data_IF_367230757630
#
_entry.id   IF_367230757630
#
_cell.length_a   1.000
_cell.length_b   1.000
_cell.length_c   1.000
_cell.angle_alpha   90.00
_cell.angle_beta   90.00
_cell.angle_gamma   90.00
#
_symmetry.space_group_name_H-M   'P 1'
#
loop_
_entity.id
_entity.type
_entity.pdbx_description
1 polymer ?
#
# COMPACT_ATOMS: atom_id res chain seq x y z
N UNK A 1 -44.55 -23.86 -51.76
CA UNK A 1 -45.25 -22.47 -52.05
C UNK A 1 -45.38 -22.13 -50.09
N UNK A 2 -45.12 -23.23 -49.29
CA UNK A 2 -45.43 -22.75 -47.59
C UNK A 2 -44.31 -21.77 -47.49
N UNK A 3 -42.83 -21.96 -47.90
CA UNK A 3 -41.94 -21.23 -47.01
C UNK A 3 -41.77 -19.91 -47.34
N UNK A 4 -42.36 -19.43 -48.93
CA UNK A 4 -42.09 -17.81 -49.22
C UNK A 4 -43.50 -17.19 -48.48
N UNK A 5 -44.71 -17.67 -48.25
CA UNK A 5 -45.40 -17.24 -47.06
C UNK A 5 -44.92 -17.01 -46.10
N UNK A 6 -44.09 -18.05 -45.14
CA UNK A 6 -43.29 -18.07 -43.84
C UNK A 6 -42.19 -16.63 -43.90
N UNK A 7 -41.88 -16.11 -45.06
CA UNK A 7 -40.84 -15.67 -44.91
C UNK A 7 -41.64 -13.99 -45.17
N UNK A 8 -41.72 -13.71 -45.59
CA UNK A 8 -43.10 -12.79 -45.53
C UNK A 8 -43.77 -11.97 -44.09
N UNK A 9 -44.09 -13.34 -43.63
CA UNK A 9 -44.51 -13.22 -42.50
C UNK A 9 -43.78 -12.56 -41.67
N UNK A 10 -42.92 -13.27 -41.11
CA UNK A 10 -41.16 -12.94 -40.58
C UNK A 10 -40.99 -11.22 -41.02
N UNK A 11 -41.20 -11.19 -41.87
CA UNK A 11 -40.48 -9.96 -42.26
C UNK A 11 -41.40 -9.05 -41.96
N UNK A 12 -42.45 -8.91 -42.12
CA UNK A 12 -44.06 -8.24 -41.57
C UNK A 12 -43.58 -8.00 -39.66
N UNK A 13 -43.32 -9.28 -39.11
CA UNK A 13 -43.19 -9.49 -38.28
C UNK A 13 -42.04 -8.01 -37.36
N UNK A 14 -40.86 -8.16 -38.35
CA UNK A 14 -39.16 -7.94 -38.18
C UNK A 14 -39.73 -5.82 -38.56
N UNK A 15 -40.71 -5.66 -39.40
CA UNK A 15 -41.30 -4.41 -39.74
C UNK A 15 -42.22 -4.05 -38.28
N UNK A 16 -42.76 -5.29 -37.80
CA UNK A 16 -43.21 -3.77 -36.56
C UNK A 16 -42.71 -3.99 -35.69
N UNK A 17 -41.54 -5.12 -35.57
CA UNK A 17 -40.75 -4.63 -33.54
C UNK A 17 -39.98 -3.38 -34.31
N UNK A 18 -39.11 -3.24 -35.89
CA UNK A 18 -39.00 -2.24 -35.85
C UNK A 18 -39.26 -0.93 -35.54
N UNK A 19 -40.88 -0.56 -36.43
CA UNK A 19 -41.57 0.73 -36.02
C UNK A 19 -41.43 0.73 -34.39
N UNK A 20 -41.99 -0.13 -33.32
CA UNK A 20 -42.05 0.29 -31.88
C UNK A 20 -40.72 0.40 -31.68
N UNK A 21 -39.70 -0.45 -31.59
CA UNK A 21 -38.74 0.01 -30.92
C UNK A 21 -37.16 0.19 -31.65
N UNK A 22 -37.46 0.74 -32.54
CA UNK A 22 -36.47 1.23 -33.31
C UNK A 22 -35.47 2.25 -33.17
N UNK A 23 -36.62 3.28 -32.81
CA UNK A 23 -35.64 4.47 -31.97
C UNK A 23 -35.09 4.40 -30.63
N UNK A 24 -35.67 3.51 -29.76
CA UNK A 24 -34.77 2.58 -29.01
C UNK A 24 -33.30 1.93 -28.73
N UNK A 25 -33.82 1.44 -29.95
CA UNK A 25 -32.37 0.65 -30.89
C UNK A 25 -31.31 1.45 -31.40
N UNK A 26 -31.95 2.91 -32.17
CA UNK A 26 -31.22 3.95 -32.61
C UNK A 26 -30.49 4.30 -31.37
N UNK A 27 -31.45 4.91 -30.15
CA UNK A 27 -30.95 5.79 -29.11
C UNK A 27 -29.65 4.93 -28.26
N UNK A 28 -30.06 3.47 -28.03
CA UNK A 28 -29.56 2.84 -27.63
C UNK A 28 -27.57 2.70 -28.18
N UNK A 29 -27.54 2.86 -29.52
CA UNK A 29 -26.03 2.68 -30.27
C UNK A 29 -25.31 3.97 -30.19
N UNK A 30 -26.37 5.30 -30.40
CA UNK A 30 -25.91 6.51 -30.21
C UNK A 30 -25.31 6.46 -28.87
N UNK A 31 -25.16 6.13 -27.35
CA UNK A 31 -25.39 6.22 -26.58
C UNK A 31 -24.34 5.45 -26.26
N UNK A 32 -24.48 3.99 -27.01
CA UNK A 32 -22.78 2.78 -26.78
C UNK A 32 -21.89 3.90 -27.56
N UNK A 33 -21.70 4.29 -28.83
CA UNK A 33 -21.01 4.96 -29.62
C UNK A 33 -20.24 6.19 -28.68
N UNK A 34 -21.23 6.86 -28.41
CA UNK A 34 -20.70 8.58 -27.51
C UNK A 34 -19.62 7.57 -25.93
N UNK A 35 -20.49 6.62 -25.94
CA UNK A 35 -19.45 5.91 -24.57
C UNK A 35 -17.96 5.48 -25.25
N UNK A 36 -18.38 4.75 -25.92
CA UNK A 36 -16.95 4.16 -26.59
C UNK A 36 -15.70 5.46 -27.25
N UNK A 37 -16.09 6.71 -27.48
CA UNK A 37 -15.54 7.69 -28.16
C UNK A 37 -15.08 8.41 -26.95
N UNK A 38 -15.76 8.94 -25.84
CA UNK A 38 -15.51 9.49 -24.67
C UNK A 38 -14.40 8.57 -23.50
N UNK A 39 -14.68 6.96 -23.73
CA UNK A 39 -13.62 6.17 -23.46
C UNK A 39 -12.11 6.55 -23.64
N UNK A 40 -12.32 6.40 -25.11
CA UNK A 40 -11.29 6.11 -26.12
C UNK A 40 -10.48 7.85 -25.68
N UNK A 41 -11.39 8.81 -25.92
CA UNK A 41 -10.59 9.97 -25.65
C UNK A 41 -9.77 9.95 -24.12
N UNK A 42 -10.73 9.78 -23.39
CA UNK A 42 -9.94 9.53 -22.15
C UNK A 42 -8.57 8.92 -21.82
N UNK A 43 -9.19 8.05 -22.44
CA UNK A 43 -7.91 7.11 -22.50
C UNK A 43 -6.35 7.38 -23.21
N UNK A 44 -6.71 8.52 -24.25
CA UNK A 44 -5.68 8.65 -24.68
C UNK A 44 -4.93 10.17 -24.01
N UNK A 45 -5.94 10.98 -23.67
CA UNK A 45 -5.11 12.03 -22.73
C UNK A 45 -4.68 11.59 -21.63
N UNK A 46 -5.22 10.25 -20.81
CA UNK A 46 -4.35 9.46 -19.48
C UNK A 46 -3.07 9.17 -20.54
N UNK A 47 -2.77 8.82 -21.47
CA UNK A 47 -1.41 8.00 -22.24
C UNK A 47 -0.81 9.21 -22.24
N UNK A 48 -0.97 10.06 -22.89
CA UNK A 48 -0.54 11.87 -23.26
C UNK A 48 0.01 12.36 -22.05
N UNK A 49 -0.76 12.44 -20.76
CA UNK A 49 0.04 12.96 -20.19
C UNK A 49 1.14 11.90 -19.05
N UNK A 50 1.21 10.70 -19.27
CA UNK A 50 2.08 10.11 -18.74
C UNK A 50 2.87 9.49 -19.37
N UNK A 51 3.22 10.03 -20.73
CA UNK A 51 4.41 10.01 -21.60
C UNK A 51 5.43 11.55 -21.29
N UNK A 52 4.41 13.47 -21.17
CA UNK A 52 4.73 13.99 -20.52
C UNK A 52 5.12 13.97 -19.31
N UNK A 53 4.87 13.36 -17.95
CA UNK A 53 4.98 13.38 -17.11
C UNK A 53 6.76 12.35 -16.99
N UNK A 54 6.58 11.65 -17.94
CA UNK A 54 7.73 10.55 -18.09
C UNK A 54 9.18 11.40 -18.57
N UNK A 55 8.85 12.37 -19.23
CA UNK A 55 10.00 13.63 -19.88
C UNK A 55 10.36 14.19 -18.43
N UNK A 56 9.32 14.47 -17.90
CA UNK A 56 9.79 15.73 -17.07
C UNK A 56 10.76 14.76 -15.48
N UNK A 57 9.88 13.63 -15.05
CA UNK A 57 10.55 12.39 -14.66
C UNK A 57 12.10 12.18 -14.58
N UNK A 58 12.33 12.28 -16.16
CA UNK A 58 13.86 11.85 -16.78
C UNK A 58 14.79 12.82 -16.38
N UNK A 59 14.42 14.26 -16.42
CA UNK A 59 15.28 15.64 -16.40
C UNK A 59 14.81 15.69 -14.70
N UNK A 60 14.32 15.18 -14.18
CA UNK A 60 14.58 15.12 -12.34
C UNK A 60 15.13 14.26 -12.11
N UNK A 61 15.51 12.95 -12.71
CA UNK A 61 16.45 12.33 -11.93
C UNK A 61 18.07 12.77 -12.46
N UNK A 62 18.09 13.81 -13.48
CA UNK A 62 19.04 14.27 -13.56
C UNK A 62 19.67 15.06 -12.85
N UNK A 63 18.61 16.13 -12.57
CA UNK A 63 18.96 17.40 -11.47
C UNK A 63 19.48 16.55 -10.04
N UNK A 64 18.61 15.61 -9.87
CA UNK A 64 18.58 14.98 -8.38
C UNK A 64 20.15 13.91 -8.45
N UNK A 65 20.50 13.90 -9.71
CA UNK A 65 22.36 12.95 -9.65
C UNK A 65 23.01 14.12 -9.50
N UNK A 66 22.76 15.09 -9.82
CA UNK A 66 24.00 16.50 -9.91
C UNK A 66 23.77 17.06 -8.97
N UNK A 67 22.88 16.79 -7.93
CA UNK A 67 22.79 17.65 -6.60
C UNK A 67 22.04 18.74 -7.05
N UNK A 68 21.16 19.50 -8.13
CA UNK A 68 21.12 20.42 -8.39
C UNK A 68 19.31 20.66 -8.03
N UNK A 69 19.34 21.22 -6.67
CA UNK A 69 17.92 21.44 -6.09
C UNK A 69 16.67 22.28 -6.72
N UNK A 70 17.27 23.60 -6.94
CA UNK A 70 16.30 24.42 -7.86
C UNK A 70 15.91 24.24 -8.95
N UNK A 71 16.26 23.33 -9.91
CA UNK A 71 16.21 22.37 -10.92
C UNK A 71 15.44 21.89 -10.51
N UNK A 72 15.74 20.13 -9.62
CA UNK A 72 14.77 19.32 -9.12
C UNK A 72 13.70 19.81 -8.44
N UNK A 73 13.53 20.99 -7.80
CA UNK A 73 12.26 21.47 -6.94
C UNK A 73 11.48 21.69 -7.82
N UNK A 74 11.47 22.56 -8.89
CA UNK A 74 10.61 23.35 -10.36
C UNK A 74 9.86 22.18 -11.12
N UNK A 75 10.98 21.13 -11.08
CA UNK A 75 10.28 19.99 -12.01
C UNK A 75 9.88 19.41 -11.39
N UNK A 76 9.86 18.94 -10.07
CA UNK A 76 8.81 18.15 -8.91
C UNK A 76 7.75 18.83 -8.61
N UNK A 77 7.44 20.16 -8.53
CA UNK A 77 6.42 21.54 -8.66
C UNK A 77 5.73 21.29 -9.90
N UNK A 78 5.91 21.06 -11.10
CA UNK A 78 5.67 20.68 -12.25
C UNK A 78 4.69 19.66 -12.47
N UNK A 79 5.44 18.48 -11.99
CA UNK A 79 5.37 17.08 -12.10
C UNK A 79 3.87 16.94 -10.82
N UNK A 80 3.93 17.87 -9.63
CA UNK A 80 2.63 17.78 -8.64
C UNK A 80 1.45 18.43 -9.21
N UNK A 81 1.86 19.74 -9.90
CA UNK A 81 0.79 20.28 -10.51
C UNK A 81 -0.24 19.56 -11.31
N UNK A 82 0.64 19.41 -12.49
CA UNK A 82 0.00 19.13 -13.99
C UNK A 82 -0.12 17.58 -14.01
N UNK A 83 0.53 16.85 -13.25
CA UNK A 83 0.63 15.40 -13.49
C UNK A 83 0.27 14.13 -12.11
N UNK A 84 -0.47 14.82 -11.44
CA UNK A 84 -0.24 14.38 -9.96
C UNK A 84 -1.14 13.14 -10.05
N UNK A 85 -1.49 12.65 -11.02
CA UNK A 85 -2.48 11.34 -11.33
C UNK A 85 -1.85 10.50 -11.37
N UNK A 86 -0.23 10.54 -12.13
CA UNK A 86 1.03 9.87 -12.69
C UNK A 86 1.59 9.01 -11.64
N UNK A 87 1.89 7.97 -12.11
CA UNK A 87 3.12 7.49 -10.96
C UNK A 87 4.35 8.13 -11.17
N UNK A 88 4.55 8.75 -11.73
CA UNK A 88 5.72 9.85 -12.15
C UNK A 88 6.03 11.24 -10.82
N UNK A 89 4.41 11.51 -10.33
CA UNK A 89 4.65 12.86 -9.60
C UNK A 89 4.87 11.41 -8.12
N UNK A 90 4.46 10.72 -8.25
CA UNK A 90 4.87 9.71 -6.80
C UNK A 90 6.05 9.03 -6.85
N UNK A 91 6.60 9.10 -7.86
CA UNK A 91 8.05 8.48 -8.18
C UNK A 91 9.14 10.09 -7.91
N UNK A 92 8.80 10.94 -7.96
CA UNK A 92 9.24 12.71 -7.52
C UNK A 92 9.70 12.89 -6.33
N UNK A 93 8.04 12.41 -5.93
CA UNK A 93 8.75 12.77 -4.24
C UNK A 93 9.30 11.69 -3.20
N UNK A 94 9.77 10.40 -4.10
CA UNK A 94 10.65 9.47 -3.83
C UNK A 94 11.91 10.03 -3.53
N UNK A 95 12.40 10.78 -5.25
CA UNK A 95 13.70 11.02 -5.41
C UNK A 95 13.93 12.73 -4.94
N UNK A 96 12.75 13.09 -4.61
CA UNK A 96 13.07 14.51 -3.94
C UNK A 96 13.76 14.50 -2.48
N UNK A 97 12.85 13.15 -1.88
CA UNK A 97 13.28 13.08 0.01
C UNK A 97 14.20 12.64 0.04
N UNK A 98 14.85 11.73 -1.10
CA UNK A 98 16.92 11.47 -1.38
C UNK A 98 17.39 12.72 -1.40
N UNK A 99 17.44 13.66 -2.46
CA UNK A 99 17.46 15.14 -2.52
C UNK A 99 17.87 15.54 -1.47
N UNK A 100 16.66 15.88 -0.39
CA UNK A 100 16.74 16.47 0.62
C UNK A 100 17.44 16.28 1.35
N UNK A 101 17.62 14.44 2.03
CA UNK A 101 18.39 14.22 2.81
C UNK A 101 19.55 14.28 2.28
N UNK A 102 20.15 14.14 1.24
CA UNK A 102 21.51 14.18 0.72
C UNK A 102 21.73 16.05 0.81
N UNK A 103 20.87 16.92 1.20
CA UNK A 103 21.63 18.26 1.36
C UNK A 103 21.33 18.83 2.57
N UNK A 104 20.93 17.70 3.79
CA UNK A 104 20.58 17.97 4.77
C UNK A 104 19.48 18.57 5.62
N UNK A 105 18.29 18.53 4.82
CA UNK A 105 16.69 19.23 4.46
C UNK A 105 16.48 17.93 4.80
N UNK A 106 15.66 17.46 6.26
CA UNK A 106 15.20 16.23 6.24
C UNK A 106 13.43 16.62 6.87
N UNK A 107 13.67 17.86 7.10
CA UNK A 107 12.35 17.80 7.71
C UNK A 107 11.47 18.14 5.98
N UNK A 108 12.20 18.50 5.11
CA UNK A 108 11.50 18.83 3.69
C UNK A 108 11.38 17.57 3.47
N UNK A 109 12.70 16.46 3.52
CA UNK A 109 12.13 14.85 2.85
C UNK A 109 11.00 14.18 3.79
N UNK A 110 11.21 14.56 4.90
CA UNK A 110 9.42 14.16 5.51
C UNK A 110 8.62 14.28 5.10
N UNK A 111 8.09 16.02 4.62
CA UNK A 111 7.08 16.70 4.11
C UNK A 111 6.66 16.23 2.60
N UNK A 112 7.90 15.96 1.67
CA UNK A 112 7.07 15.27 0.18
C UNK A 112 7.13 14.02 0.45
N UNK A 113 7.42 13.20 1.92
CA UNK A 113 7.14 11.68 1.82
C UNK A 113 5.60 11.30 2.67
N UNK A 114 5.63 12.81 3.04
CA UNK A 114 3.79 12.67 3.74
C UNK A 114 2.94 13.29 2.48
N UNK A 115 3.31 13.77 1.47
CA UNK A 115 2.15 14.11 0.33
C UNK A 115 2.24 13.14 -0.46
N UNK A 116 3.33 12.05 -0.47
CA UNK A 116 3.27 11.05 -1.32
C UNK A 116 2.43 10.10 -0.59
N UNK A 117 2.20 9.65 0.94
CA UNK A 117 1.49 8.92 1.31
C UNK A 117 -0.17 9.53 1.11
N UNK A 118 -0.75 11.05 0.55
CA UNK A 118 -1.58 11.45 0.61
C UNK A 118 -2.35 11.27 -0.75
N UNK A 119 -1.38 11.20 -1.92
CA UNK A 119 -2.15 10.73 -3.05
C UNK A 119 -2.63 9.72 -3.32
N UNK A 120 -3.47 9.65 -4.06
CA UNK A 120 -4.50 8.36 -4.94
C UNK A 120 -3.77 7.50 -5.75
N UNK A 121 -4.07 6.41 -5.27
CA UNK A 121 -3.35 5.36 -6.09
C UNK A 121 -2.08 4.87 -5.33
N UNK A 122 -0.95 4.43 -6.39
CA UNK A 122 0.03 4.25 -6.13
C UNK A 122 0.48 3.51 -4.87
N UNK A 123 0.28 2.13 -4.51
CA UNK A 123 0.35 1.74 -3.34
C UNK A 123 1.54 1.16 -3.09
N UNK A 124 1.93 0.60 -4.17
CA UNK A 124 3.59 -0.12 -3.21
C UNK A 124 4.89 0.96 -3.64
N UNK A 125 4.56 2.21 -4.26
CA UNK A 125 5.19 3.39 -3.97
C UNK A 125 5.36 4.03 -2.48
N UNK A 126 3.81 4.35 -2.38
CA UNK A 126 3.17 4.33 -0.97
C UNK A 126 4.00 3.84 0.52
N UNK A 127 4.13 2.22 0.42
CA UNK A 127 4.85 1.58 1.09
C UNK A 127 6.42 1.83 1.31
N UNK A 128 7.20 2.24 0.11
CA UNK A 128 8.39 2.38 -0.07
C UNK A 128 8.49 4.00 0.39
N UNK A 129 7.15 4.69 0.39
CA UNK A 129 7.45 6.40 0.87
C UNK A 129 7.60 6.24 2.56
N UNK A 130 6.40 4.90 3.21
CA UNK A 130 6.35 4.81 4.71
C UNK A 130 7.61 4.77 4.98
N UNK A 131 8.27 3.49 4.77
CA UNK A 131 9.46 3.16 4.98
C UNK A 131 10.39 4.45 5.11
N UNK A 132 10.82 4.93 3.72
CA UNK A 132 11.92 5.73 4.21
C UNK A 132 11.31 7.26 4.96
N UNK A 133 9.97 7.79 5.46
CA UNK A 133 9.73 8.59 6.32
C UNK A 133 9.64 7.48 7.51
N UNK A 134 9.76 6.67 8.01
CA UNK A 134 10.20 5.99 8.83
C UNK A 134 11.58 5.92 9.69
N UNK A 135 12.47 6.03 8.68
CA UNK A 135 14.15 6.15 8.58
C UNK A 135 14.24 7.12 9.21
N UNK A 136 14.05 8.05 8.03
CA UNK A 136 13.97 9.73 8.44
C UNK A 136 13.32 10.36 9.59
N UNK A 137 11.96 9.73 10.43
CA UNK A 137 11.54 10.14 11.73
C UNK A 137 12.57 9.24 12.72
N UNK A 138 13.34 8.30 12.72
CA UNK A 138 14.05 7.64 13.41
C UNK A 138 15.33 8.80 13.73
N UNK A 139 15.69 8.88 12.65
CA UNK A 139 17.25 10.25 12.02
C UNK A 139 16.71 11.53 12.57
N UNK A 140 15.60 12.28 12.91
CA UNK A 140 15.34 13.01 13.57
C UNK A 140 14.93 12.49 15.01
N UNK A 141 15.39 11.19 15.98
CA UNK A 141 14.70 11.11 16.91
C UNK A 141 13.38 11.15 17.60
N UNK A 142 12.66 10.69 16.35
CA UNK A 142 10.99 10.83 16.84
C UNK A 142 10.56 9.15 16.88
N UNK A 143 10.84 8.30 17.11
CA UNK A 143 10.82 6.84 17.41
C UNK A 143 9.62 6.64 17.81
N UNK A 144 8.48 7.55 18.26
CA UNK A 144 7.25 6.94 18.57
C UNK A 144 6.25 7.96 17.77
N UNK A 145 6.89 8.45 16.40
CA UNK A 145 5.90 8.86 15.15
C UNK A 145 6.58 7.59 14.22
N UNK A 146 7.37 7.04 14.18
CA UNK A 146 7.41 5.47 13.90
C UNK A 146 6.37 4.64 14.03
N UNK A 147 6.69 4.55 15.08
CA UNK A 147 5.47 3.38 15.62
C UNK A 147 4.12 3.70 15.26
N UNK A 148 3.46 4.86 15.57
CA UNK A 148 2.06 5.15 15.00
C UNK A 148 2.12 5.31 13.48
N UNK A 149 2.94 5.40 12.69
CA UNK A 149 2.75 5.27 11.06
C UNK A 149 2.74 4.33 10.65
N UNK A 150 3.23 3.18 11.09
CA UNK A 150 3.73 1.56 10.73
C UNK A 150 2.72 1.02 11.69
N UNK A 151 1.34 1.35 12.71
CA UNK A 151 1.06 0.70 13.34
C UNK A 151 -0.24 -0.13 12.90
N UNK A 152 -0.68 0.34 11.63
CA UNK A 152 -2.02 -0.47 10.57
C UNK A 152 -1.64 -1.02 9.69
N UNK A 153 -0.32 -1.36 9.26
CA UNK A 153 0.37 -1.85 8.55
C UNK A 153 0.59 -3.24 7.66
N UNK A 154 -0.42 -3.52 7.20
CA UNK A 154 -0.53 -5.28 6.84
C UNK A 154 -0.53 -5.97 5.86
N UNK A 155 0.31 -4.57 4.80
CA UNK A 155 0.80 -5.40 3.71
C UNK A 155 1.50 -6.30 3.52
N UNK A 156 1.27 -7.72 2.79
CA UNK A 156 2.13 -8.43 3.26
C UNK A 156 3.44 -8.62 2.71
N UNK A 157 3.69 -7.92 1.13
CA UNK A 157 5.16 -7.95 1.51
C UNK A 157 5.73 -6.92 2.21
N UNK A 158 5.39 -5.77 3.02
CA UNK A 158 6.50 -5.26 3.61
C UNK A 158 6.06 -5.55 4.54
N UNK A 159 5.10 -6.36 5.04
CA UNK A 159 5.14 -7.05 6.83
C UNK A 159 6.82 -6.97 7.77
N UNK A 160 7.45 -8.16 7.26
CA UNK A 160 8.95 -8.29 8.09
C UNK A 160 9.77 -6.52 7.84
N UNK A 161 9.99 -5.48 6.43
CA UNK A 161 10.51 -4.65 6.88
C UNK A 161 9.77 -3.34 7.70
N UNK A 162 8.63 -3.75 7.80
CA UNK A 162 7.81 -3.05 8.52
C UNK A 162 8.17 -3.47 10.26
N UNK A 163 7.86 -4.43 10.56
CA UNK A 163 8.19 -5.33 12.24
C UNK A 163 10.05 -4.83 12.36
N UNK A 164 10.74 -4.84 11.38
CA UNK A 164 12.08 -4.37 11.50
C UNK A 164 12.21 -2.98 12.10
N UNK A 165 11.58 -2.11 11.22
CA UNK A 165 11.44 -0.51 11.48
C UNK A 165 10.45 -0.27 12.63
N UNK A 166 9.45 -0.74 12.87
CA UNK A 166 9.26 -0.78 14.66
C UNK A 166 10.07 -1.43 15.72
N UNK A 167 11.00 -2.29 15.50
CA UNK A 167 11.71 -2.56 16.70
C UNK A 167 12.89 -2.09 16.59
N UNK A 168 13.28 -1.28 15.77
CA UNK A 168 13.96 -0.34 15.63
C UNK A 168 13.63 1.31 16.48
N UNK A 169 12.47 1.37 16.30
CA UNK A 169 11.77 2.27 17.33
C UNK A 169 11.38 2.06 18.36
N UNK A 170 11.42 1.08 18.72
CA UNK A 170 11.06 0.73 19.95
C UNK A 170 12.34 -0.01 20.91
N UNK A 171 13.55 0.14 20.42
CA UNK A 171 14.70 -0.01 20.73
C UNK A 171 14.76 1.35 21.54
N UNK A 172 14.82 2.06 19.75
CA UNK A 172 15.23 3.64 20.69
C UNK A 172 14.30 4.17 21.52
N UNK A 173 12.99 4.06 21.94
CA UNK A 173 12.25 3.79 23.12
C UNK A 173 12.77 3.46 24.20
N UNK A 174 13.49 2.49 24.63
CA UNK A 174 14.00 1.59 25.45
C UNK A 174 13.16 0.53 25.71
N UNK A 175 12.21 0.72 24.55
CA UNK A 175 11.05 -1.02 24.53
C UNK A 175 11.15 -1.82 24.40
N UNK A 176 12.83 -2.36 25.18
CA UNK A 176 13.71 -4.03 24.57
C UNK A 176 12.75 -5.11 24.61
N UNK A 177 11.89 -5.40 25.44
CA UNK A 177 10.67 -6.53 24.97
C UNK A 177 10.03 -6.50 23.84
N UNK A 178 9.50 -5.36 23.33
CA UNK A 178 8.74 -4.93 22.40
C UNK A 178 9.19 -4.58 21.22
N UNK A 179 10.93 -4.29 20.98
CA UNK A 179 11.68 -4.42 20.07
C UNK A 179 12.07 -6.14 19.65
N UNK A 180 12.16 -6.55 20.76
CA UNK A 180 12.70 -8.27 20.35
C UNK A 180 11.67 -8.66 20.22
N UNK A 181 10.20 -8.76 19.98
CA UNK A 181 9.41 -9.19 19.60
C UNK A 181 8.89 -9.19 18.20
N UNK A 182 9.07 -7.42 17.82
CA UNK A 182 8.84 -7.06 16.54
C UNK A 182 10.44 -7.79 15.69
N UNK A 183 11.29 -7.61 16.25
CA UNK A 183 12.57 -8.40 15.02
C UNK A 183 12.25 -9.79 14.99
N UNK A 184 11.92 -10.82 16.06
CA UNK A 184 11.19 -12.12 15.55
C UNK A 184 10.22 -12.02 14.50
N UNK A 185 9.46 -11.05 14.97
CA UNK A 185 8.51 -11.44 13.65
C UNK A 185 9.04 -10.88 12.14
N UNK A 186 9.73 -9.80 12.41
CA UNK A 186 10.73 -9.64 11.43
C UNK A 186 11.31 -10.71 10.11
N UNK A 187 12.00 -11.92 11.31
CA UNK A 187 12.91 -12.85 11.20
C UNK A 187 11.92 -13.81 10.77
N UNK A 188 10.22 -13.71 11.07
CA UNK A 188 9.28 -15.02 10.64
C UNK A 188 8.84 -14.59 9.30
N UNK A 189 9.13 -13.72 8.98
CA UNK A 189 8.50 -13.33 7.65
C UNK A 189 9.43 -13.82 6.19
N UNK A 190 8.56 -14.55 5.08
CA UNK A 190 9.12 -15.01 4.62
C UNK A 190 9.00 -14.70 3.33
N UNK A 191 9.36 -13.41 2.80
CA UNK A 191 8.73 -12.14 1.61
C UNK A 191 10.21 -11.95 1.34
N UNK A 192 11.20 -12.50 2.12
CA UNK A 192 12.95 -12.25 1.57
C UNK A 192 13.45 -10.76 1.62
N UNK A 193 12.29 -9.62 2.33
CA UNK A 193 12.59 -8.57 1.33
C UNK A 193 13.71 -8.04 2.99
N UNK A 194 13.83 -8.62 4.18
CA UNK A 194 14.92 -7.98 4.97
C UNK A 194 16.25 -8.84 4.52
N UNK A 195 17.47 -8.19 5.31
CA UNK A 195 18.17 -8.54 5.57
C UNK A 195 18.55 -9.17 6.87
N UNK A 196 18.34 -10.69 6.91
CA UNK A 196 17.88 -11.55 8.03
C UNK A 196 18.84 -11.69 8.63
N UNK A 197 20.15 -11.56 8.30
CA UNK A 197 21.72 -11.57 9.00
C UNK A 197 21.22 -10.23 9.82
N UNK A 198 21.17 -8.75 9.86
CA UNK A 198 21.38 -7.57 9.74
C UNK A 198 20.01 -7.88 11.05
N UNK A 199 18.76 -8.11 11.08
CA UNK A 199 17.82 -8.28 11.74
C UNK A 199 18.24 -9.13 13.09
N UNK A 200 19.15 -10.44 12.89
CA UNK A 200 19.27 -10.89 14.10
C UNK A 200 20.51 -10.70 14.60
N UNK A 201 21.08 -9.28 14.28
CA UNK A 201 22.42 -9.03 15.21
C UNK A 201 21.80 -7.63 16.00
N UNK A 202 20.89 -7.27 15.12
CA UNK A 202 19.98 -5.97 15.99
C UNK A 202 19.23 -6.99 17.07
N UNK A 203 18.62 -7.83 17.06
CA UNK A 203 18.02 -8.71 18.18
C UNK A 203 19.09 -9.29 19.03
N UNK A 204 20.50 -9.64 18.98
CA UNK A 204 21.34 -10.24 19.73
C UNK A 204 21.68 -9.05 20.72
N UNK A 205 21.80 -7.94 20.04
CA UNK A 205 22.86 -6.77 20.65
C UNK A 205 21.71 -5.79 21.63
N UNK A 206 20.56 -6.37 21.79
CA UNK A 206 19.17 -5.60 22.63
C UNK A 206 19.82 -5.90 23.83
N UNK A 207 19.74 -5.49 24.73
CA UNK A 207 20.02 -5.96 26.36
C UNK A 207 18.81 -6.49 26.86
N UNK A 208 19.63 -7.76 27.34
CA UNK A 208 18.81 -8.91 28.23
C UNK A 208 17.04 -8.64 27.87
N UNK A 209 17.01 -9.70 26.72
CA UNK A 209 15.66 -9.41 26.42
C UNK A 209 15.18 -11.14 27.09
N UNK A 210 14.16 -10.55 28.27
CA UNK A 210 13.86 -11.93 28.86
C UNK A 210 12.61 -12.93 27.79
N UNK A 211 13.42 -14.06 28.56
CA UNK A 211 12.85 -14.91 27.92
C UNK A 211 10.94 -15.25 27.91
N UNK A 212 10.36 -15.99 26.94
CA UNK A 212 9.33 -15.23 27.11
C UNK A 212 8.82 -16.20 28.35
N UNK A 213 8.03 -15.55 29.17
CA UNK A 213 7.52 -16.00 30.29
C UNK A 213 6.69 -17.40 30.24
N UNK A 214 6.90 -19.02 30.52
CA UNK A 214 6.51 -20.15 30.34
C UNK A 214 4.84 -19.75 30.41
N UNK A 215 4.35 -19.91 29.15
CA UNK A 215 3.01 -19.69 28.79
C UNK A 215 1.97 -20.68 30.70
N UNK A 216 1.63 -19.89 31.34
CA UNK A 216 1.30 -20.72 32.62
C UNK A 216 0.04 -21.28 32.23
N UNK A 217 -0.05 -22.62 31.92
CA UNK A 217 -0.84 -23.61 32.19
C UNK A 217 -1.49 -23.33 32.88
N UNK A 218 -3.05 -23.27 33.14
CA UNK A 218 -3.82 -23.28 34.40
C UNK A 218 -3.89 -24.17 34.64
N UNK A 219 -3.57 -24.88 36.16
CA UNK A 219 -3.84 -26.39 36.16
C UNK A 219 -5.67 -26.72 36.18
N UNK A 220 -5.68 -28.08 35.57
CA UNK A 220 -7.10 -27.92 35.42
C UNK A 220 -7.58 -28.57 36.81
N UNK A 221 -8.62 -27.67 37.13
CA UNK A 221 -9.46 -27.54 37.83
C UNK A 221 -10.38 -28.83 37.62
N UNK A 222 -10.29 -30.50 37.62
CA UNK A 222 -10.72 -31.31 37.13
C UNK A 222 -10.39 -32.54 37.99
N UNK A 223 -10.17 -32.53 39.89
CA UNK A 223 -10.59 -33.83 40.09
C UNK A 223 -11.24 -33.53 41.47
N UNK A 224 -12.05 -33.01 41.88
CA UNK A 224 -12.68 -32.89 43.35
C UNK A 224 -14.53 -33.12 43.19
N UNK A 225 -15.47 -33.99 42.61
CA UNK A 225 -16.76 -34.34 42.70
C UNK A 225 -16.85 -35.81 42.44
N UNK A 226 -16.07 -37.20 42.94
CA UNK A 226 -16.32 -38.26 42.72
C UNK A 226 -16.19 -38.94 44.05
N UNK A 227 -16.50 -38.95 45.21
CA UNK A 227 -16.35 -38.90 46.68
C UNK A 227 -17.63 -38.78 47.80
N UNK A 228 -18.59 -38.93 47.06
CA UNK A 228 -20.00 -38.73 48.29
C UNK A 228 -20.70 -39.16 47.81
N UNK A 229 -21.34 -40.34 48.00
CA UNK A 229 -22.26 -41.24 47.94
C UNK A 229 -22.65 -42.43 47.86
N UNK A 230 -22.14 -43.53 48.78
CA UNK A 230 -22.28 -44.84 48.82
C UNK A 230 -21.81 -44.83 50.41
N UNK A 231 -23.32 -44.96 51.29
CA UNK A 231 -22.56 -45.71 52.91
C UNK A 231 -24.25 -45.14 53.57
N UNK A 232 -24.88 -46.41 53.40
CA UNK A 232 -25.69 -46.50 54.54
C UNK A 232 -27.34 -46.88 54.46
N UNK A 233 -27.48 -48.52 54.11
CA UNK A 233 -28.51 -48.90 54.69
C UNK A 233 -28.53 -50.39 54.73
N UNK A 234 -28.72 -50.50 55.78
CA UNK A 234 -29.38 -52.02 56.48
C UNK A 234 -29.65 -51.91 57.80
N UNK A 235 -30.55 -52.00 57.77
CA UNK A 235 -31.33 -52.56 58.33
C UNK A 235 -33.17 -52.45 58.48
#
# INVERSE_FOLDING_TARGET
>A
MDDLQSEKEQLEEMRAWWTVYGRYVIAGVVIAVGLLFGFNQYQSSKLAAQVEASVLYESLTVYVSDGDLDNAESVADDLASNYANTAYAAQSNLAMAKLYMDKNRDQDAADVLNELLLMRGNKALKQIGRLRLARILLYQDKPQDVVDLLADQDEAAFAGLFAEMRGDAFAALGQITAAGDEYRTALADTSQTINRGVVQMKLVDLPDVPAPAPAVTEPEQQAEQAVEGEGGESE
#
